data_IF_001456245077
#
_entry.id   IF_001456245077
#
_cell.length_a   1.000
_cell.length_b   1.000
_cell.length_c   1.000
_cell.angle_alpha   90.00
_cell.angle_beta   90.00
_cell.angle_gamma   90.00
#
_symmetry.space_group_name_H-M   'P 1'
#
loop_
_entity.id
_entity.type
_entity.pdbx_description
1 polymer ?
#
# COMPACT_ATOMS: atom_id res chain seq x y z
N UNK A 1 14.70 0.54 16.91
CA UNK A 1 14.46 1.82 17.14
C UNK A 1 14.54 3.07 16.40
N UNK A 2 15.91 2.40 15.01
CA UNK A 2 15.21 3.41 14.03
C UNK A 2 13.90 3.68 12.94
N UNK A 3 13.62 2.77 13.06
CA UNK A 3 12.61 2.35 12.13
C UNK A 3 11.35 3.11 12.65
N UNK A 4 11.17 3.12 14.15
CA UNK A 4 9.51 3.82 14.40
C UNK A 4 9.84 5.74 13.96
N UNK A 5 11.44 5.94 14.18
CA UNK A 5 11.54 7.19 14.01
C UNK A 5 11.67 7.71 12.10
N UNK A 6 11.74 6.67 11.61
CA UNK A 6 11.37 7.26 10.01
C UNK A 6 9.94 6.82 9.42
N UNK A 7 9.17 6.28 9.58
CA UNK A 7 7.80 5.89 10.29
C UNK A 7 6.72 6.75 10.35
N UNK A 8 7.78 7.67 11.34
CA UNK A 8 7.14 8.97 12.49
C UNK A 8 7.71 9.76 11.48
N UNK A 9 8.45 10.00 10.94
CA UNK A 9 8.90 11.22 10.18
C UNK A 9 8.05 11.01 8.42
N UNK A 10 7.56 9.84 8.15
CA UNK A 10 6.81 9.86 7.28
C UNK A 10 5.02 10.05 7.07
N UNK A 11 5.21 9.55 8.39
CA UNK A 11 3.14 10.23 9.00
C UNK A 11 3.30 11.42 9.05
N UNK A 12 4.48 12.14 9.74
CA UNK A 12 4.31 14.02 10.05
C UNK A 12 4.58 14.15 8.84
N UNK A 13 5.32 14.11 7.97
CA UNK A 13 5.32 14.70 6.31
C UNK A 13 4.47 14.45 5.84
N UNK A 14 3.37 13.16 5.74
CA UNK A 14 2.24 13.39 5.14
C UNK A 14 1.38 14.11 5.75
N UNK A 15 0.78 13.97 6.80
CA UNK A 15 -0.06 14.37 8.07
C UNK A 15 0.07 16.26 7.53
N UNK A 16 1.12 16.68 7.13
CA UNK A 16 1.18 18.31 6.85
C UNK A 16 0.78 19.01 5.79
N UNK A 17 0.61 17.49 4.95
CA UNK A 17 -0.03 17.82 2.88
C UNK A 17 -1.89 17.95 2.92
N UNK A 18 -2.06 17.11 4.52
CA UNK A 18 -3.46 16.85 4.87
C UNK A 18 -3.96 17.84 5.01
N UNK A 19 -3.28 19.09 5.51
CA UNK A 19 -4.45 20.15 6.13
C UNK A 19 -5.39 20.96 6.07
N UNK A 20 -6.46 20.42 4.77
CA UNK A 20 -7.44 20.62 4.41
C UNK A 20 -8.05 19.35 4.08
N UNK A 21 -7.87 18.13 4.60
CA UNK A 21 -8.44 16.66 4.90
C UNK A 21 -8.59 16.24 5.91
N UNK A 22 -9.85 16.98 7.06
CA UNK A 22 -9.53 16.67 8.52
C UNK A 22 -9.42 15.56 8.98
N UNK A 23 -10.27 14.35 8.00
CA UNK A 23 -10.68 13.12 8.01
C UNK A 23 -8.66 12.31 8.27
N UNK A 24 -8.55 12.13 7.13
CA UNK A 24 -6.85 11.87 6.82
C UNK A 24 -6.13 12.64 7.76
N UNK A 25 -6.11 13.75 8.03
CA UNK A 25 -5.32 14.14 9.42
C UNK A 25 -5.44 13.43 10.95
N UNK A 26 -6.97 13.70 11.10
CA UNK A 26 -7.36 12.65 12.48
C UNK A 26 -6.76 11.77 12.06
N UNK A 27 -6.85 10.89 11.27
CA UNK A 27 -6.30 9.24 11.20
C UNK A 27 -4.29 9.61 11.51
N UNK A 28 -3.94 10.19 10.85
CA UNK A 28 -2.79 10.38 10.82
C UNK A 28 -2.15 10.85 12.48
N UNK A 29 -2.65 11.69 13.19
CA UNK A 29 -3.17 12.11 14.59
C UNK A 29 -2.86 10.93 15.23
N UNK A 30 -3.90 10.42 14.96
CA UNK A 30 -4.58 9.04 16.18
C UNK A 30 -2.84 7.84 15.85
N UNK A 31 -2.39 7.61 14.37
CA UNK A 31 -1.39 6.43 14.36
C UNK A 31 0.30 7.37 15.18
N UNK A 32 0.49 8.79 15.04
CA UNK A 32 1.02 9.53 16.08
C UNK A 32 1.23 9.10 17.33
N UNK A 33 -0.29 9.15 18.49
CA UNK A 33 -0.77 8.87 19.88
C UNK A 33 -0.76 7.39 20.24
N UNK A 34 -0.57 6.65 18.96
CA UNK A 34 -0.26 5.49 19.17
C UNK A 34 1.15 4.57 18.74
N UNK A 35 2.09 4.51 19.29
CA UNK A 35 3.22 4.06 18.65
C UNK A 35 3.49 2.54 18.18
N UNK A 36 2.26 1.94 19.30
CA UNK A 36 2.41 0.39 19.22
C UNK A 36 1.88 0.15 17.65
N UNK A 37 0.04 0.59 17.08
CA UNK A 37 -0.15 0.60 16.02
C UNK A 37 0.59 1.14 14.83
N UNK A 38 1.04 2.27 15.29
CA UNK A 38 2.19 2.78 13.98
C UNK A 38 3.21 2.01 13.65
N UNK A 39 3.80 1.07 14.64
CA UNK A 39 4.83 0.00 14.74
C UNK A 39 4.53 -1.07 13.99
N UNK A 40 3.31 -2.06 14.13
CA UNK A 40 2.72 -2.79 13.99
C UNK A 40 2.42 -2.68 12.29
N UNK A 41 1.99 -1.55 11.88
CA UNK A 41 1.26 -1.22 10.75
C UNK A 41 2.83 -0.99 9.56
N UNK A 42 3.69 -0.43 9.97
CA UNK A 42 5.16 -0.04 9.69
C UNK A 42 6.00 -1.57 9.44
N UNK A 43 5.97 -2.42 10.28
CA UNK A 43 6.11 -4.23 10.21
C UNK A 43 5.51 -4.71 9.06
N UNK A 44 4.18 -4.45 8.60
CA UNK A 44 3.80 -5.34 8.29
C UNK A 44 3.46 -5.13 6.60
N UNK A 45 3.46 -3.77 6.39
CA UNK A 45 3.63 -2.95 5.32
C UNK A 45 5.09 -3.41 4.50
N UNK A 46 6.11 -3.57 5.27
CA UNK A 46 7.66 -4.08 5.24
C UNK A 46 7.63 -5.24 5.11
N UNK A 47 6.57 -5.75 5.40
CA UNK A 47 7.19 -7.46 5.05
C UNK A 47 6.10 -8.05 3.68
N UNK A 48 4.87 -6.58 3.35
CA UNK A 48 4.70 -7.16 1.77
C UNK A 48 5.87 -6.39 0.77
N UNK A 49 6.17 -5.11 1.31
CA UNK A 49 7.43 -4.67 0.63
C UNK A 49 8.54 -5.75 -0.01
N UNK A 50 9.19 -6.33 0.96
CA UNK A 50 10.12 -7.69 1.26
C UNK A 50 9.53 -8.65 0.79
N UNK A 51 7.98 -9.46 0.40
CA UNK A 51 7.86 -10.14 -0.31
C UNK A 51 7.36 -10.07 -1.45
N UNK A 52 7.35 -8.59 -2.10
CA UNK A 52 7.02 -8.20 -3.80
C UNK A 52 8.31 -8.15 -4.14
N UNK A 53 9.73 -7.80 -3.21
CA UNK A 53 10.66 -7.16 -3.71
C UNK A 53 11.53 -9.13 -3.53
N UNK A 54 11.31 -9.68 -3.14
CA UNK A 54 11.94 -11.10 -2.74
C UNK A 54 11.31 -11.83 -4.28
N UNK A 55 10.54 -11.51 -4.79
CA UNK A 55 9.92 -12.36 -6.26
C UNK A 55 10.13 -11.44 -6.91
N UNK A 56 10.70 -10.30 -7.43
CA UNK A 56 11.00 -9.22 -8.60
C UNK A 56 12.16 -9.49 -8.60
N UNK A 57 13.09 -10.01 -7.75
CA UNK A 57 14.64 -10.10 -7.81
C UNK A 57 15.22 -11.55 -8.40
N UNK A 58 14.50 -12.74 -8.31
CA UNK A 58 14.85 -13.75 -8.74
C UNK A 58 13.39 -14.55 -9.69
N UNK A 59 13.56 -14.78 -10.85
CA UNK A 59 12.53 -15.43 -11.98
C UNK A 59 12.80 -16.41 -11.86
N UNK A 60 13.09 -17.11 -10.90
CA UNK A 60 12.77 -19.04 -10.55
C UNK A 60 11.73 -18.94 -9.42
N UNK A 61 11.83 -17.92 -9.02
CA UNK A 61 10.58 -17.92 -7.63
C UNK A 61 9.60 -18.04 -8.03
N UNK A 62 9.27 -17.61 -9.55
CA UNK A 62 7.87 -17.99 -10.73
C UNK A 62 6.90 -19.19 -10.10
N UNK A 63 7.66 -19.48 -10.34
CA UNK A 63 6.62 -21.50 -9.73
C UNK A 63 6.28 -21.46 -8.57
N UNK A 64 7.23 -21.11 -7.80
CA UNK A 64 6.55 -21.03 -6.34
C UNK A 64 5.12 -20.15 -5.60
N UNK A 65 4.98 -19.23 -6.60
CA UNK A 65 3.80 -18.54 -6.30
C UNK A 65 2.66 -18.71 -7.18
N UNK A 66 2.73 -19.45 -8.05
CA UNK A 66 1.24 -19.87 -8.40
C UNK A 66 -0.23 -19.45 -7.62
N UNK A 67 -0.27 -19.24 -6.13
CA UNK A 67 -0.98 -18.38 -5.58
C UNK A 67 -1.27 -17.71 -4.93
N UNK A 68 -0.99 -17.05 -5.86
CA UNK A 68 -1.09 -14.83 -5.78
C UNK A 68 -0.71 -14.34 -7.22
N UNK A 69 -1.55 -14.48 -8.11
CA UNK A 69 -2.10 -14.15 -9.15
C UNK A 69 -2.00 -12.68 -9.09
N UNK A 70 -2.38 -11.84 -8.68
CA UNK A 70 -2.39 -10.41 -8.23
C UNK A 70 -0.39 -10.01 -8.12
N UNK A 71 0.38 -10.41 -7.47
CA UNK A 71 1.36 -10.58 -7.29
C UNK A 71 2.57 -10.86 -8.49
N UNK A 72 1.59 -12.25 -9.24
CA UNK A 72 2.51 -12.44 -11.11
C UNK A 72 1.56 -11.31 -11.37
N UNK A 73 0.77 -10.98 -11.65
CA UNK A 73 0.78 -9.86 -12.68
C UNK A 73 1.19 -8.65 -12.48
N UNK A 74 1.35 -8.30 -11.06
CA UNK A 74 2.44 -7.12 -10.77
C UNK A 74 3.73 -7.83 -11.09
N UNK A 75 4.63 -8.75 -11.08
CA UNK A 75 6.10 -9.09 -11.72
C UNK A 75 5.61 -8.57 -12.97
N UNK A 76 5.26 -9.38 -13.76
CA UNK A 76 5.16 -8.22 -15.22
C UNK A 76 5.32 -7.54 -15.74
N UNK A 77 4.19 -6.66 -14.96
CA UNK A 77 4.19 -5.14 -15.21
C UNK A 77 5.86 -5.05 -14.90
N UNK A 78 6.53 -5.42 -14.23
CA UNK A 78 8.19 -4.59 -13.33
C UNK A 78 9.17 -4.85 -14.41
N UNK A 79 10.04 -4.28 -14.61
CA UNK A 79 11.38 -4.40 -15.63
C UNK A 79 12.20 -5.55 -14.66
N UNK A 80 12.39 -6.54 -14.98
CA UNK A 80 13.80 -7.11 -14.48
C UNK A 80 14.50 -6.87 -13.60
N UNK A 81 14.56 -7.24 -12.42
CA UNK A 81 15.96 -6.91 -11.33
C UNK A 81 15.20 -5.39 -10.80
N UNK A 82 14.28 -5.23 -11.08
CA UNK A 82 13.14 -3.77 -10.13
C UNK A 82 13.48 -4.39 -8.49
N UNK A 83 14.76 -3.29 -7.79
CA UNK A 83 14.18 -3.16 -6.47
C UNK A 83 13.36 -2.29 -5.85
N UNK A 84 12.10 -2.52 -5.04
CA UNK A 84 11.16 -1.60 -4.65
C UNK A 84 12.30 -0.44 -3.30
N UNK A 85 11.80 0.72 -3.48
CA UNK A 85 12.17 1.30 -2.62
C UNK A 85 11.60 1.72 -1.03
N UNK A 86 12.23 1.14 -0.29
CA UNK A 86 11.68 1.20 1.01
C UNK A 86 11.01 2.62 1.46
N UNK A 87 9.81 2.72 2.45
CA UNK A 87 9.25 3.84 2.88
C UNK A 87 10.18 4.83 3.41
N UNK A 88 11.52 4.27 3.83
CA UNK A 88 12.82 5.12 4.42
C UNK A 88 13.11 5.90 3.48
N UNK A 89 13.80 5.13 1.77
CA UNK A 89 13.99 6.40 1.11
C UNK A 89 13.16 6.72 0.39
N UNK A 90 12.33 6.88 0.17
CA UNK A 90 11.00 7.32 -0.61
C UNK A 90 11.22 8.81 0.97
N UNK A 91 10.74 8.83 1.88
CA UNK A 91 11.04 9.46 2.78
C UNK A 91 12.12 10.79 3.05
N UNK A 92 13.54 9.76 2.90
CA UNK A 92 14.90 10.58 2.87
C UNK A 92 14.61 11.53 1.44
N UNK A 93 14.43 10.92 0.16
CA UNK A 93 14.44 11.54 -0.97
C UNK A 93 13.46 12.71 -0.86
N UNK A 94 12.33 12.58 -0.50
CA UNK A 94 11.09 13.89 -0.36
C UNK A 94 11.66 14.95 1.07
N UNK A 95 12.68 14.84 1.69
CA UNK A 95 13.03 15.94 2.35
C UNK A 95 14.64 16.05 1.73
N UNK A 96 14.89 16.03 1.56
CA UNK A 96 16.34 16.62 0.07
C UNK A 96 15.75 16.79 -0.98
N UNK A 97 14.65 16.91 -1.56
CA UNK A 97 13.93 17.06 -3.18
C UNK A 97 12.44 17.96 -3.25
N UNK A 98 12.57 18.81 -3.53
CA UNK A 98 11.31 20.05 -3.71
C UNK A 98 10.77 19.29 -4.45
N UNK A 99 11.23 18.94 -5.80
CA UNK A 99 10.39 18.23 -7.05
C UNK A 99 9.57 16.84 -6.64
N UNK A 100 10.51 16.25 -5.76
CA UNK A 100 10.10 14.95 -5.13
C UNK A 100 8.76 14.92 -4.20
N UNK A 101 9.06 16.01 -3.26
CA UNK A 101 7.88 16.02 -2.45
C UNK A 101 6.76 17.02 -2.96
N UNK A 102 6.91 17.43 -3.98
CA UNK A 102 5.66 18.03 -4.85
C UNK A 102 5.09 16.65 -5.63
N UNK A 103 5.48 15.69 -5.96
CA UNK A 103 5.32 14.56 -6.97
C UNK A 103 4.68 13.34 -5.46
N UNK A 104 5.27 13.72 -4.23
CA UNK A 104 4.51 12.34 -3.42
C UNK A 104 2.95 13.49 -2.98
N UNK A 105 2.91 14.85 -3.16
CA UNK A 105 1.71 15.28 -2.66
C UNK A 105 1.00 15.55 -3.73
N UNK A 106 1.21 15.37 -5.07
CA UNK A 106 0.15 15.10 -6.20
C UNK A 106 -0.34 13.36 -6.23
N UNK A 107 0.37 12.70 -5.75
CA UNK A 107 0.34 11.13 -5.66
C UNK A 107 -0.93 11.11 -4.83
N UNK A 108 -1.06 12.04 -3.51
CA UNK A 108 -1.90 11.39 -2.56
C UNK A 108 -2.79 12.67 -2.89
N UNK A 109 -3.09 13.70 -3.33
CA UNK A 109 -4.36 14.77 -4.79
C UNK A 109 -4.85 12.95 -5.45
N UNK A 110 -4.21 12.78 -6.61
CA UNK A 110 -5.05 11.72 -7.56
C UNK A 110 -5.16 10.36 -7.01
N UNK A 111 -4.60 10.14 -5.51
CA UNK A 111 -4.86 8.87 -5.29
C UNK A 111 -6.53 8.91 -4.35
N UNK A 112 -6.38 10.53 -3.96
CA UNK A 112 -7.83 10.75 -3.42
C UNK A 112 -9.14 10.80 -4.36
N UNK A 113 -8.58 11.20 -5.40
CA UNK A 113 -9.90 11.75 -6.51
C UNK A 113 -10.28 10.21 -7.62
N UNK A 114 -9.28 9.26 -7.46
CA UNK A 114 -9.35 8.01 -7.68
C UNK A 114 -10.19 6.96 -6.80
N UNK A 115 -9.36 6.71 -5.62
CA UNK A 115 -10.15 5.75 -4.59
C UNK A 115 -11.19 6.54 -3.80
N UNK A 116 -11.72 6.84 -3.69
CA UNK A 116 -13.00 7.84 -2.83
C UNK A 116 -12.95 6.75 -1.56
N UNK A 117 -13.15 5.44 -1.78
CA UNK A 117 -13.89 4.80 -0.87
C UNK A 117 -13.04 4.88 0.74
N UNK A 118 -11.73 4.75 0.93
CA UNK A 118 -11.17 5.26 1.86
C UNK A 118 -11.22 6.30 2.10
N UNK A 119 -11.51 7.52 1.67
CA UNK A 119 -11.53 8.76 2.03
C UNK A 119 -13.32 9.60 2.02
N UNK A 120 -13.87 8.97 1.88
CA UNK A 120 -14.89 8.94 2.05
C UNK A 120 -15.87 8.97 3.43
N UNK A 121 -16.68 9.74 3.35
CA UNK A 121 -17.26 9.79 5.26
C UNK A 121 -18.35 8.78 5.41
N UNK A 122 -17.11 7.84 6.61
CA UNK A 122 -17.79 6.61 7.49
C UNK A 122 -17.03 5.62 8.01
N UNK A 123 -16.13 5.90 8.14
CA UNK A 123 -14.88 5.14 8.54
C UNK A 123 -15.46 4.40 8.79
N UNK A 124 -14.73 2.70 8.44
CA UNK A 124 -14.92 1.28 9.58
C UNK A 124 -14.15 1.68 11.44
N UNK A 125 -13.09 2.20 10.51
CA UNK A 125 -11.79 2.83 11.77
C UNK A 125 -11.00 4.22 11.21
N UNK A 126 -10.89 4.47 12.05
CA UNK A 126 -10.25 5.61 12.39
C UNK A 126 -8.89 5.33 11.75
N UNK A 127 -8.20 4.74 11.30
CA UNK A 127 -6.77 4.31 11.02
C UNK A 127 -7.08 4.01 9.34
N UNK A 128 -8.65 3.89 8.64
CA UNK A 128 -8.85 3.36 7.24
C UNK A 128 -7.79 4.58 6.26
N UNK A 129 -8.23 6.04 6.54
CA UNK A 129 -7.82 6.58 5.99
C UNK A 129 -6.22 6.68 6.01
N UNK A 130 -5.63 6.61 6.90
CA UNK A 130 -3.71 6.87 6.79
C UNK A 130 -3.64 5.45 6.21
N UNK A 131 -4.00 4.90 5.75
CA UNK A 131 -3.75 3.23 5.39
C UNK A 131 -4.17 3.54 4.04
N UNK A 132 -5.46 4.10 3.28
CA UNK A 132 -5.70 3.95 2.24
C UNK A 132 -4.38 4.93 1.79
N UNK A 133 -3.97 6.07 1.94
CA UNK A 133 -2.59 7.21 2.11
C UNK A 133 -1.62 6.37 1.84
N UNK A 134 -1.13 5.64 2.66
CA UNK A 134 0.09 4.90 2.51
C UNK A 134 0.08 3.75 1.28
N UNK A 135 -0.95 3.08 1.44
CA UNK A 135 -1.18 1.74 0.20
C UNK A 135 -1.19 2.63 -1.29
N UNK A 136 -1.82 3.72 -1.30
CA UNK A 136 -2.19 3.86 -2.73
C UNK A 136 -1.35 5.35 -3.09
N UNK A 137 -0.81 6.14 -2.40
CA UNK A 137 0.25 6.79 -2.42
C UNK A 137 1.90 6.06 -2.69
N UNK A 138 2.27 4.62 -2.12
CA UNK A 138 3.08 4.32 -2.43
C UNK A 138 2.93 3.59 -3.80
N UNK A 139 1.55 2.71 -4.17
CA UNK A 139 1.89 2.67 -5.30
C UNK A 139 1.68 3.70 -6.42
N UNK A 140 1.25 4.74 -6.29
CA UNK A 140 1.56 5.92 -7.11
C UNK A 140 2.70 6.30 -7.92
N UNK A 141 3.27 6.26 -6.24
CA UNK A 141 4.94 6.03 -6.26
C UNK A 141 5.72 5.27 -7.56
N UNK A 142 5.19 3.90 -7.35
CA UNK A 142 5.95 2.79 -7.73
C UNK A 142 5.27 3.18 -9.58
N UNK A 143 3.85 3.29 -9.92
CA UNK A 143 3.77 3.49 -10.96
C UNK A 143 4.07 4.48 -11.91
N UNK A 144 4.49 5.89 -10.83
CA UNK A 144 5.38 7.21 -11.85
C UNK A 144 6.71 6.44 -11.77
N UNK A 145 7.34 5.23 -11.48
CA UNK A 145 8.84 5.68 -11.10
C UNK A 145 9.17 4.52 -12.08
N UNK A 146 8.31 3.12 -12.13
CA UNK A 146 8.87 2.19 -13.09
C UNK A 146 7.68 1.97 -13.96
N UNK A 147 6.99 2.86 -14.78
CA UNK A 147 5.52 3.26 -15.42
C UNK A 147 6.15 3.83 -16.93
N UNK A 148 7.40 3.83 -16.96
CA UNK A 148 7.95 4.72 -18.08
C UNK A 148 7.54 4.20 -19.71
N UNK A 149 6.51 4.31 -19.91
CA UNK A 149 6.16 3.60 -21.38
C UNK A 149 5.16 2.33 -20.94
N UNK A 150 4.65 2.14 -20.05
CA UNK A 150 3.37 1.56 -19.52
C UNK A 150 2.31 2.17 -18.67
N UNK A 151 1.35 1.74 -18.75
CA UNK A 151 0.10 2.23 -17.87
C UNK A 151 0.61 2.27 -16.44
N UNK A 152 1.16 3.60 -15.74
CA UNK A 152 0.98 3.92 -14.37
C UNK A 152 -0.02 3.58 -13.83
N UNK A 153 -1.23 3.76 -14.10
CA UNK A 153 -2.50 3.06 -13.52
C UNK A 153 -2.07 1.55 -13.05
N UNK A 154 -1.53 0.89 -14.43
CA UNK A 154 -1.77 -0.74 -14.22
C UNK A 154 -0.75 -0.90 -12.99
N UNK A 155 0.39 -0.46 -13.02
CA UNK A 155 1.25 -0.96 -11.94
C UNK A 155 0.71 -0.40 -10.79
N UNK A 156 -0.17 0.56 -10.47
CA UNK A 156 -0.26 1.18 -9.29
C UNK A 156 -1.57 0.33 -8.74
N UNK A 157 -2.71 0.08 -9.75
CA UNK A 157 -3.74 -0.95 -9.68
C UNK A 157 -2.82 -2.74 -9.04
N UNK A 158 -2.01 -3.22 -10.00
CA UNK A 158 -1.87 -4.32 -9.44
C UNK A 158 -0.51 -4.48 -8.72
N UNK A 159 0.16 -3.01 -7.88
CA UNK A 159 0.44 -3.29 -6.53
C UNK A 159 -0.84 -3.02 -5.65
N UNK A 160 -1.38 -2.51 -5.81
CA UNK A 160 -2.81 -2.64 -4.59
C UNK A 160 -3.30 -3.76 -4.60
N UNK A 161 -3.83 -4.18 -5.46
CA UNK A 161 -4.25 -5.92 -5.50
C UNK A 161 -3.20 -7.09 -4.40
N UNK A 162 -1.91 -6.68 -5.08
CA UNK A 162 -1.53 -7.87 -4.67
C UNK A 162 -0.35 -7.64 -3.27
N UNK A 163 -0.55 -6.50 -2.53
CA UNK A 163 -0.69 -6.20 -1.38
C UNK A 163 -1.35 -6.45 -0.69
N UNK A 164 -3.03 -6.50 -0.70
CA UNK A 164 -4.41 -6.97 -0.11
C UNK A 164 -4.27 -8.28 -0.34
N UNK A 165 -3.19 -9.10 -1.69
CA UNK A 165 -3.01 -10.28 -1.59
C UNK A 165 -2.80 -11.09 -0.27
N UNK A 166 -1.29 -10.52 -0.67
CA UNK A 166 -0.33 -10.74 0.37
C UNK A 166 -0.99 -10.69 2.12
N UNK A 167 -1.67 -9.81 1.84
CA UNK A 167 -2.25 -9.11 3.57
C UNK A 167 -3.32 -10.41 3.83
N UNK A 168 -4.11 -10.70 2.81
CA UNK A 168 -5.10 -11.76 3.02
C UNK A 168 -4.88 -13.02 3.53
N UNK A 169 -3.68 -13.82 2.33
CA UNK A 169 -3.28 -15.02 2.52
C UNK A 169 -2.15 -15.40 3.76
N UNK A 170 -1.09 -14.35 3.93
CA UNK A 170 -0.01 -14.62 4.24
C UNK A 170 -0.14 -13.67 6.03
N UNK A 171 -0.71 -12.76 6.77
CA UNK A 171 -0.90 -11.58 7.22
C UNK A 171 -2.89 -11.39 7.70
N UNK A 172 -3.11 -12.32 8.01
CA UNK A 172 -4.56 -12.09 7.99
C UNK A 172 -5.00 -11.06 9.36
N UNK A 173 -4.08 -11.39 10.47
CA UNK A 173 -4.43 -10.06 11.83
C UNK A 173 -3.66 -8.87 11.50
N UNK A 174 -3.11 -8.74 10.04
CA UNK A 174 -2.52 -7.17 10.15
C UNK A 174 -3.75 -6.23 10.44
N UNK A 175 -3.54 -5.15 11.01
CA UNK A 175 -4.78 -3.79 11.26
C UNK A 175 -4.61 -3.19 9.90
N UNK A 176 -3.64 -3.52 9.24
CA UNK A 176 -4.02 -2.93 7.42
C UNK A 176 -5.21 -3.55 6.80
N UNK A 177 -5.35 -5.02 6.83
CA UNK A 177 -6.16 -5.89 6.25
C UNK A 177 -7.72 -5.44 6.92
N UNK A 178 -7.66 -5.42 8.23
CA UNK A 178 -9.06 -5.05 8.56
C UNK A 178 -9.52 -3.60 8.06
N UNK A 179 -8.45 -2.67 7.62
CA UNK A 179 -9.06 -1.14 7.28
C UNK A 179 -9.58 -1.39 5.71
N UNK A 180 -8.91 -2.59 5.17
CA UNK A 180 -9.12 -2.43 3.76
C UNK A 180 -9.90 -3.37 3.60
N UNK A 181 -10.69 -3.87 4.66
CA UNK A 181 -12.12 -4.93 4.70
C UNK A 181 -13.55 -4.67 3.59
N UNK A 182 -13.72 -2.69 3.89
CA UNK A 182 -14.75 -2.39 3.07
C UNK A 182 -15.05 -2.24 2.01
N UNK A 183 -13.26 -2.28 0.92
CA UNK A 183 -12.89 -2.15 -0.21
C UNK A 183 -12.65 -3.06 -0.85
N UNK A 184 -11.92 -4.28 -0.08
CA UNK A 184 -11.87 -5.45 -0.16
C UNK A 184 -13.23 -6.78 -0.75
N UNK A 185 -14.78 -5.97 0.24
CA UNK A 185 -15.76 -6.42 0.24
C UNK A 185 -16.43 -6.11 -1.50
N UNK A 186 -16.08 -4.80 -2.09
CA UNK A 186 -16.46 -3.88 -2.70
C UNK A 186 -15.75 -4.30 -4.28
N UNK A 187 -14.37 -4.95 -3.98
CA UNK A 187 -13.90 -5.56 -5.02
C UNK A 187 -13.43 -7.14 -5.35
N UNK A 188 -14.05 -7.33 -4.61
CA UNK A 188 -14.36 -9.23 -4.13
C UNK A 188 -14.18 -9.81 -5.63
N UNK A 189 -14.58 -9.20 -6.96
CA UNK A 189 -14.77 -9.81 -8.38
C UNK A 189 -13.05 -10.05 -8.96
N UNK A 190 -11.97 -8.67 -8.46
CA UNK A 190 -11.27 -8.38 -9.08
C UNK A 190 -10.39 -9.73 -8.53
N UNK A 191 -10.28 -10.28 -7.32
CA UNK A 191 -9.90 -11.79 -6.52
C UNK A 191 -10.11 -13.19 -7.68
N UNK A 192 -9.50 -13.37 -8.31
CA UNK A 192 -9.29 -14.17 -8.99
C UNK A 192 -10.59 -15.77 -8.20
N UNK A 193 -11.55 -16.50 -8.28
CA UNK A 193 -11.21 -17.98 -7.60
C UNK A 193 -10.39 -18.95 -7.86
N UNK A 194 -9.61 -19.03 -7.52
CA UNK A 194 -8.19 -19.83 -7.18
C UNK A 194 -9.01 -21.37 -6.83
N UNK A 195 -8.64 -22.63 -7.18
CA UNK A 195 -8.99 -23.57 -6.23
C UNK A 195 -8.47 -24.01 -4.96
N UNK A 196 -7.17 -23.39 -4.49
CA UNK A 196 -6.49 -23.18 -3.45
C UNK A 196 -7.21 -22.16 -2.60
N UNK A 197 -7.24 -21.63 -3.00
CA UNK A 197 -8.01 -20.00 -2.31
C UNK A 197 -9.16 -19.32 -2.27
N UNK A 198 -10.06 -19.80 -1.23
CA UNK A 198 -11.84 -19.37 -1.61
C UNK A 198 -11.53 -17.96 -0.96
N UNK A 199 -10.72 -17.12 -1.56
CA UNK A 199 -10.81 -15.13 -1.45
C UNK A 199 -12.26 -15.27 -1.18
N UNK A 200 -13.35 -15.33 -1.62
CA UNK A 200 -14.34 -14.81 -1.63
C UNK A 200 -14.93 -15.37 0.12
N UNK A 201 -14.73 -16.30 0.41
CA UNK A 201 -14.80 -16.95 1.79
C UNK A 201 -14.34 -16.24 2.86
N UNK A 202 -12.85 -16.44 2.11
CA UNK A 202 -11.91 -15.43 3.24
C UNK A 202 -12.37 -13.96 3.13
N UNK A 203 -12.47 -12.98 2.60
CA UNK A 203 -12.95 -11.99 2.77
C UNK A 203 -14.73 -11.97 3.71
N UNK A 204 -15.76 -12.52 3.25
CA UNK A 204 -16.54 -12.62 4.12
C UNK A 204 -16.28 -12.95 5.10
N UNK A 205 -15.36 -13.51 5.87
CA UNK A 205 -14.97 -14.17 7.37
C UNK A 205 -14.46 -12.85 8.20
N UNK A 206 -13.81 -11.88 7.57
CA UNK A 206 -13.38 -10.58 7.94
C UNK A 206 -14.24 -9.07 7.78
#
# INVERSE_FOLDING_TARGET
>A
MKENTVHGIAVRSMRAEFRHSPNIRASFNFLLQQPQELAVRARDFNFVLMRIGQNLGDPTNFMKYKTHPHLEALIEDFPYNTHLPSVASIVGEAETSVEYRRWVARSVDWARSQFPAWAEAGYSRITTPATGVLMETYAEILGRRYGYGLNNDKISRNFILATEEILLLERPDSPIITDATPWLKKEVADFPPYPEYEYRGIIAKL
#
